data_IF_846201378096
#
_entry.id   IF_846201378096
#
_cell.length_a   1.000
_cell.length_b   1.000
_cell.length_c   1.000
_cell.angle_alpha   90.00
_cell.angle_beta   90.00
_cell.angle_gamma   90.00
#
_symmetry.space_group_name_H-M   'P 1'
#
loop_
_entity.id
_entity.type
_entity.pdbx_description
1 polymer ?
#
# COMPACT_ATOMS: atom_id res chain seq x y z
N UNK A 1 -10.33 -1.59 67.35
CA UNK A 1 -9.50 -3.10 66.76
C UNK A 1 -10.88 -3.49 65.64
N UNK A 2 -10.57 -3.88 64.71
CA UNK A 2 -11.02 -4.41 63.55
C UNK A 2 -10.04 -4.57 62.81
N UNK A 3 -9.67 -5.74 62.02
CA UNK A 3 -8.74 -6.29 61.16
C UNK A 3 -9.58 -6.60 59.18
N UNK A 4 -8.21 -5.97 58.72
CA UNK A 4 -7.64 -6.08 57.63
C UNK A 4 -7.69 -7.15 56.81
N UNK A 5 -8.74 -7.25 56.20
CA UNK A 5 -8.41 -8.22 55.14
C UNK A 5 -8.24 -7.52 53.39
N UNK A 6 -6.80 -7.82 53.09
CA UNK A 6 -6.73 -7.25 51.30
C UNK A 6 -7.25 -8.26 50.32
N UNK A 7 -8.52 -7.23 49.56
CA UNK A 7 -8.26 -8.12 48.18
C UNK A 7 -7.99 -7.23 47.12
N UNK A 8 -7.04 -8.30 46.79
CA UNK A 8 -6.23 -8.09 45.18
C UNK A 8 -7.00 -7.94 43.98
N UNK A 9 -7.43 -6.26 43.59
CA UNK A 9 -7.92 -6.57 42.85
C UNK A 9 -6.96 -7.22 41.17
N UNK A 10 -7.47 -8.26 40.76
CA UNK A 10 -7.20 -8.91 39.76
C UNK A 10 -7.15 -7.58 38.44
N UNK A 11 -6.03 -7.36 37.45
CA UNK A 11 -6.40 -6.43 36.16
C UNK A 11 -7.40 -7.11 34.93
N UNK A 12 -7.93 -6.43 34.63
CA UNK A 12 -8.64 -7.65 33.65
C UNK A 12 -7.81 -7.81 32.47
N UNK A 13 -8.38 -8.83 31.63
CA UNK A 13 -7.83 -9.02 30.59
C UNK A 13 -7.79 -7.82 29.50
N UNK A 14 -6.55 -7.44 28.98
CA UNK A 14 -6.24 -6.19 27.86
C UNK A 14 -7.14 -7.18 26.61
N UNK A 15 -8.11 -6.20 26.06
CA UNK A 15 -9.01 -6.69 25.07
C UNK A 15 -8.03 -7.04 24.05
N UNK A 16 -8.41 -8.05 23.49
CA UNK A 16 -7.56 -8.12 22.04
C UNK A 16 -8.32 -7.43 20.72
N UNK A 17 -7.44 -6.72 20.20
CA UNK A 17 -7.78 -6.21 19.04
C UNK A 17 -8.85 -7.39 17.90
N UNK A 18 -9.86 -6.52 17.87
CA UNK A 18 -10.77 -7.35 16.77
C UNK A 18 -10.25 -7.44 15.57
N UNK A 19 -9.71 -8.35 14.86
CA UNK A 19 -9.84 -8.59 13.36
C UNK A 19 -10.72 -7.41 12.40
N UNK A 20 -9.99 -7.00 11.34
CA UNK A 20 -10.81 -5.98 10.75
C UNK A 20 -11.61 -6.85 9.23
N UNK A 21 -10.76 -8.15 8.95
CA UNK A 21 -11.21 -9.46 7.79
C UNK A 21 -11.86 -10.68 8.18
N UNK A 22 -12.29 -11.58 8.10
CA UNK A 22 -13.10 -12.87 8.39
C UNK A 22 -11.38 -13.88 7.76
N UNK A 23 -11.11 -14.49 8.67
CA UNK A 23 -9.65 -15.40 8.12
C UNK A 23 -10.48 -16.96 7.56
N UNK A 24 -10.27 -17.53 6.46
CA UNK A 24 -9.97 -19.07 6.30
C UNK A 24 -8.75 -19.66 6.32
N UNK A 25 -8.69 -20.35 7.20
CA UNK A 25 -7.77 -21.32 7.88
C UNK A 25 -7.36 -22.41 7.33
N UNK A 26 -6.11 -22.80 5.96
CA UNK A 26 -6.22 -24.37 5.62
C UNK A 26 -5.33 -24.95 5.74
N UNK A 27 -5.38 -25.26 6.60
CA UNK A 27 -4.45 -26.76 7.26
C UNK A 27 -3.76 -27.66 5.86
N UNK A 28 -2.71 -27.25 5.57
CA UNK A 28 -2.47 -28.33 4.37
C UNK A 28 -1.21 -28.92 4.24
N UNK A 29 -1.15 -30.15 3.34
CA UNK A 29 0.38 -30.89 3.29
C UNK A 29 0.32 -32.44 3.43
N UNK A 30 0.82 -33.12 2.99
CA UNK A 30 0.59 -34.41 2.77
C UNK A 30 0.19 -35.24 3.98
N UNK A 31 0.04 -36.31 3.56
CA UNK A 31 -0.91 -37.84 4.84
C UNK A 31 0.80 -37.48 5.98
N UNK A 32 0.23 -37.79 7.11
CA UNK A 32 0.81 -37.99 8.08
C UNK A 32 1.90 -36.93 8.45
N UNK A 33 1.29 -35.73 7.77
CA UNK A 33 2.30 -34.27 8.70
C UNK A 33 1.51 -33.65 9.67
N UNK A 34 0.67 -34.20 10.25
CA UNK A 34 -0.48 -34.07 11.63
C UNK A 34 -1.95 -32.64 11.35
N UNK A 35 -1.60 -32.50 10.26
CA UNK A 35 -2.75 -31.67 9.91
C UNK A 35 -4.58 -31.72 11.02
N UNK A 36 -4.72 -32.63 10.88
CA UNK A 36 -6.29 -32.85 12.19
C UNK A 36 -6.02 -32.16 13.30
N UNK A 37 -4.83 -32.95 14.11
CA UNK A 37 -4.25 -32.14 15.15
C UNK A 37 -3.69 -31.06 15.19
N UNK A 38 -3.08 -30.27 14.21
CA UNK A 38 -3.12 -28.80 14.16
C UNK A 38 -4.60 -28.34 14.06
N UNK A 39 -5.05 -28.09 13.23
CA UNK A 39 -6.36 -27.86 13.21
C UNK A 39 -7.12 -27.72 14.02
N UNK A 40 -7.48 -28.99 14.95
CA UNK A 40 -8.20 -29.15 16.05
C UNK A 40 -7.80 -28.31 17.42
N UNK A 41 -6.35 -27.91 17.36
CA UNK A 41 -5.56 -26.82 17.94
C UNK A 41 -5.77 -25.66 17.62
N UNK A 42 -5.95 -25.38 16.81
CA UNK A 42 -5.83 -23.87 16.26
C UNK A 42 -7.43 -23.21 16.67
N UNK A 43 -8.56 -24.60 16.08
CA UNK A 43 -9.74 -24.19 16.39
C UNK A 43 -10.13 -23.71 17.66
N UNK A 44 -9.84 -24.80 18.83
CA UNK A 44 -10.03 -24.36 19.86
C UNK A 44 -9.50 -23.58 20.61
N UNK A 45 -7.88 -23.58 20.14
CA UNK A 45 -7.26 -22.20 20.78
C UNK A 45 -8.11 -20.67 20.69
N UNK A 46 -8.56 -20.20 19.39
CA UNK A 46 -8.94 -19.07 18.74
C UNK A 46 -10.55 -19.52 18.69
N UNK A 47 -11.20 -20.41 19.60
CA UNK A 47 -12.31 -20.73 19.57
C UNK A 47 -13.57 -20.66 18.22
N UNK A 48 -12.84 -21.48 16.97
CA UNK A 48 -13.24 -20.68 15.34
C UNK A 48 -13.93 -22.22 14.83
N UNK A 49 -15.00 -22.26 14.10
CA UNK A 49 -15.42 -23.42 13.54
C UNK A 49 -14.58 -24.16 13.00
N UNK A 50 -14.39 -25.51 13.13
CA UNK A 50 -13.79 -26.68 12.38
C UNK A 50 -14.27 -27.50 11.57
N UNK A 51 -13.63 -27.56 10.33
CA UNK A 51 -14.42 -28.48 9.23
C UNK A 51 -13.22 -29.46 8.76
N UNK A 52 -13.43 -30.81 8.74
CA UNK A 52 -12.62 -31.75 8.47
C UNK A 52 -12.96 -32.23 7.04
N UNK A 53 -11.70 -31.44 6.26
CA UNK A 53 -11.78 -31.28 4.58
C UNK A 53 -12.66 -32.94 4.05
N UNK A 54 -11.31 -33.86 4.72
CA UNK A 54 -11.79 -35.52 4.46
C UNK A 54 -13.16 -36.15 4.47
N UNK A 55 -13.92 -35.29 5.10
CA UNK A 55 -15.54 -35.44 5.34
C UNK A 55 -16.60 -35.00 4.29
N UNK A 56 -16.24 -34.04 3.63
CA UNK A 56 -16.66 -33.67 2.34
C UNK A 56 -16.59 -34.48 1.01
N UNK A 57 -15.55 -35.45 0.99
CA UNK A 57 -15.54 -36.34 -0.22
C UNK A 57 -16.69 -36.98 -0.45
N UNK A 58 -17.15 -36.64 -1.84
CA UNK A 58 -18.00 -37.35 -2.64
C UNK A 58 -17.73 -39.11 -2.11
N UNK A 59 -18.88 -39.46 -1.99
CA UNK A 59 -18.88 -41.18 -2.35
C UNK A 59 -17.79 -41.99 -2.87
N UNK A 60 -17.99 -41.60 -4.32
CA UNK A 60 -17.31 -41.82 -5.34
C UNK A 60 -15.63 -41.78 -5.31
N UNK A 61 -15.41 -40.88 -4.54
CA UNK A 61 -14.24 -40.59 -4.26
C UNK A 61 -13.54 -41.55 -3.21
N UNK A 62 -14.22 -41.72 -1.52
CA UNK A 62 -14.17 -42.52 -0.60
C UNK A 62 -13.78 -43.94 -1.06
N UNK A 63 -14.66 -44.34 -2.28
CA UNK A 63 -14.97 -45.70 -2.54
C UNK A 63 -13.70 -46.16 -3.58
N UNK A 64 -13.41 -45.04 -4.49
CA UNK A 64 -11.76 -45.11 -5.09
C UNK A 64 -10.54 -44.58 -4.32
N UNK A 65 -10.38 -44.27 -3.17
CA UNK A 65 -9.81 -44.62 -2.44
C UNK A 65 -9.60 -45.31 -1.33
N UNK A 66 -10.39 -46.03 -1.05
CA UNK A 66 -10.31 -47.50 0.17
C UNK A 66 -10.21 -48.53 -1.00
N UNK A 67 -10.21 -48.78 -2.33
CA UNK A 67 -9.78 -49.28 -3.18
C UNK A 67 -8.29 -48.99 -3.50
N UNK A 68 -8.18 -48.25 -2.74
CA UNK A 68 -6.35 -47.80 -2.80
C UNK A 68 -6.33 -47.34 -4.69
N UNK A 69 -7.28 -46.58 -5.38
CA UNK A 69 -7.18 -46.36 -6.26
C UNK A 69 -6.85 -44.51 -6.55
N UNK A 70 -5.68 -43.89 -6.47
CA UNK A 70 -5.72 -42.55 -6.86
C UNK A 70 -6.39 -41.34 -7.24
N UNK A 71 -6.90 -40.60 -6.44
CA UNK A 71 -7.81 -39.62 -7.28
C UNK A 71 -7.12 -39.29 -7.96
N UNK A 72 -7.79 -38.37 -9.24
CA UNK A 72 -7.27 -37.57 -10.54
C UNK A 72 -7.42 -36.32 -10.14
N UNK A 73 -7.36 -35.47 -11.15
CA UNK A 73 -7.71 -33.79 -10.58
C UNK A 73 -9.20 -33.20 -11.15
N UNK A 74 -10.09 -33.98 -12.05
CA UNK A 74 -11.03 -34.03 -12.10
C UNK A 74 -12.08 -35.02 -10.93
N UNK A 75 -11.46 -35.82 -10.16
CA UNK A 75 -12.16 -36.26 -9.17
C UNK A 75 -12.34 -34.98 -7.96
N UNK A 76 -11.10 -34.05 -8.04
CA UNK A 76 -11.39 -33.50 -7.05
C UNK A 76 -11.30 -31.96 -6.86
N UNK A 77 -12.10 -31.87 -8.65
CA UNK A 77 -12.31 -30.17 -8.52
C UNK A 77 -13.89 -29.96 -7.47
N UNK A 78 -14.92 -30.72 -7.84
CA UNK A 78 -16.42 -30.58 -6.74
C UNK A 78 -16.26 -30.26 -5.37
N UNK A 79 -15.06 -31.38 -5.02
CA UNK A 79 -14.53 -31.66 -3.56
C UNK A 79 -14.36 -30.29 -3.44
N UNK A 80 -13.15 -29.41 -3.75
CA UNK A 80 -12.71 -28.38 -3.68
C UNK A 80 -13.59 -27.15 -3.58
N UNK A 81 -14.26 -27.16 -4.51
CA UNK A 81 -15.49 -26.23 -4.95
C UNK A 81 -16.05 -26.42 -3.46
N UNK A 82 -16.86 -27.27 -3.57
CA UNK A 82 -17.59 -28.02 -2.09
C UNK A 82 -16.99 -26.97 -0.76
N UNK A 83 -15.50 -27.35 -0.27
CA UNK A 83 -14.96 -26.93 0.75
C UNK A 83 -14.77 -25.68 0.59
N UNK A 84 -14.48 -24.78 -0.14
CA UNK A 84 -14.54 -23.13 -0.44
C UNK A 84 -15.91 -22.89 0.20
N UNK A 85 -17.02 -23.37 -0.44
CA UNK A 85 -18.32 -23.20 -0.28
C UNK A 85 -18.71 -22.95 1.13
N UNK A 86 -18.54 -24.39 1.70
CA UNK A 86 -18.57 -24.59 2.97
C UNK A 86 -17.90 -23.59 3.76
N UNK A 87 -16.41 -23.26 3.87
CA UNK A 87 -15.53 -22.99 4.27
C UNK A 87 -16.23 -21.42 4.73
N UNK A 88 -17.35 -20.60 3.23
CA UNK A 88 -17.25 -19.05 3.60
C UNK A 88 -18.92 -19.39 4.48
N UNK A 89 -19.78 -20.53 4.38
CA UNK A 89 -20.63 -20.44 4.40
C UNK A 89 -20.39 -20.78 6.32
N UNK A 90 -19.46 -21.49 6.56
CA UNK A 90 -19.38 -21.12 7.75
C UNK A 90 -18.72 -19.72 8.70
N UNK A 91 -18.16 -18.89 7.91
CA UNK A 91 -18.05 -17.45 8.11
C UNK A 91 -18.97 -16.49 8.14
N UNK A 92 -20.49 -17.19 7.66
CA UNK A 92 -21.66 -16.27 7.72
C UNK A 92 -22.37 -16.40 9.13
N UNK A 93 -21.90 -17.28 10.02
CA UNK A 93 -22.29 -17.69 11.42
C UNK A 93 -21.90 -16.67 12.35
N UNK A 94 -21.10 -15.86 11.94
CA UNK A 94 -20.80 -14.61 12.43
C UNK A 94 -19.95 -14.49 13.16
N UNK A 95 -18.87 -16.05 12.47
CA UNK A 95 -17.73 -16.01 13.41
C UNK A 95 -16.23 -15.10 12.88
N UNK A 96 -15.27 -14.75 13.46
CA UNK A 96 -14.06 -13.89 12.97
C UNK A 96 -13.34 -14.56 11.69
N UNK A 97 -13.57 -15.92 11.99
CA UNK A 97 -12.63 -16.93 11.21
C UNK A 97 -13.15 -18.53 10.95
N UNK A 98 -12.49 -19.32 9.71
CA UNK A 98 -12.71 -20.74 10.02
C UNK A 98 -11.61 -21.52 9.98
N UNK A 99 -11.52 -22.82 10.41
CA UNK A 99 -10.06 -23.83 10.14
C UNK A 99 -10.64 -24.61 9.35
N UNK A 100 -9.81 -24.46 8.40
CA UNK A 100 -10.78 -26.19 7.39
C UNK A 100 -9.15 -27.17 6.85
N UNK A 101 -8.85 -28.55 7.14
CA UNK A 101 -8.15 -29.05 6.79
C UNK A 101 -8.35 -29.15 5.37
N UNK A 102 -7.10 -29.24 4.75
CA UNK A 102 -7.39 -29.68 3.14
C UNK A 102 -6.05 -29.89 2.48
N UNK A 103 -5.78 -31.21 1.61
CA UNK A 103 -4.67 -31.83 1.22
C UNK A 103 -3.85 -30.64 0.52
N UNK A 104 -4.56 -29.98 -0.40
CA UNK A 104 -4.50 -28.81 -1.31
C UNK A 104 -3.33 -28.67 -2.06
N UNK A 105 -2.11 -30.05 -2.18
CA UNK A 105 -1.00 -30.82 -2.73
C UNK A 105 -0.42 -29.99 -3.36
N UNK A 106 -1.68 -28.91 -5.22
CA UNK A 106 -0.68 -28.62 -6.16
C UNK A 106 -1.48 -26.96 -6.19
N UNK A 107 -0.16 -26.42 -6.99
CA UNK A 107 -0.95 -24.48 -6.64
C UNK A 107 -2.62 -24.35 -7.28
N UNK A 108 -2.63 -25.24 -8.33
CA UNK A 108 -3.89 -25.28 -8.84
C UNK A 108 -5.10 -25.73 -8.03
N UNK A 109 -5.12 -26.55 -6.99
CA UNK A 109 -6.15 -27.00 -5.90
C UNK A 109 -6.30 -25.39 -4.75
N UNK A 110 -5.42 -24.46 -4.76
CA UNK A 110 -4.90 -23.75 -3.85
C UNK A 110 -5.75 -22.62 -4.65
N UNK A 111 -5.06 -22.44 -5.66
CA UNK A 111 -5.89 -21.51 -6.65
C UNK A 111 -7.78 -21.70 -6.48
N UNK A 112 -8.14 -22.56 -6.44
CA UNK A 112 -10.04 -23.22 -6.50
C UNK A 112 -10.34 -22.19 -5.16
N UNK A 113 -9.67 -22.55 -4.09
CA UNK A 113 -9.76 -22.44 -3.01
C UNK A 113 -10.18 -20.57 -2.32
N UNK A 114 -8.68 -19.84 -3.06
CA UNK A 114 -8.37 -18.42 -3.06
C UNK A 114 -9.68 -17.61 -3.72
N UNK A 115 -10.13 -18.34 -4.72
CA UNK A 115 -11.76 -17.76 -5.06
C UNK A 115 -13.09 -17.31 -3.85
N UNK A 116 -12.65 -17.88 -3.10
CA UNK A 116 -13.42 -17.48 -1.38
C UNK A 116 -13.67 -16.21 -1.10
N UNK A 117 -12.05 -15.12 -1.55
CA UNK A 117 -11.63 -14.09 -1.09
C UNK A 117 -12.24 -12.89 -2.69
N UNK A 118 -12.55 -13.64 -3.50
CA UNK A 118 -12.81 -12.69 -5.07
C UNK A 118 -14.26 -11.97 -4.77
N UNK A 119 -15.12 -13.03 -4.26
CA UNK A 119 -16.36 -11.75 -3.61
C UNK A 119 -16.63 -11.10 -2.35
N UNK A 120 -15.87 -11.35 -1.49
CA UNK A 120 -15.95 -10.40 -0.39
C UNK A 120 -14.12 -9.83 -0.26
N UNK A 121 -14.32 -9.09 -0.32
CA UNK A 121 -13.03 -8.33 -0.03
C UNK A 121 -12.34 -8.25 1.62
N UNK A 122 -13.39 -8.40 2.29
CA UNK A 122 -13.63 -8.61 3.94
C UNK A 122 -13.21 -9.99 4.22
N UNK A 123 -12.88 -11.15 3.32
CA UNK A 123 -13.03 -12.82 3.41
C UNK A 123 -10.96 -12.77 3.34
N UNK A 124 -9.95 -12.98 3.54
CA UNK A 124 -8.90 -13.46 3.70
C UNK A 124 -8.51 -15.20 3.73
N UNK A 125 -8.03 -15.61 2.83
CA UNK A 125 -7.57 -16.92 2.44
C UNK A 125 -6.26 -17.37 3.09
N UNK A 126 -5.84 -17.86 3.96
CA UNK A 126 -4.29 -18.70 4.12
C UNK A 126 -4.23 -19.90 4.06
N UNK A 127 -3.12 -20.38 4.18
CA UNK A 127 -2.86 -21.85 4.13
C UNK A 127 -1.73 -22.14 4.98
N UNK A 128 -1.46 -22.89 5.73
CA UNK A 128 -0.61 -23.23 6.95
C UNK A 128 -0.25 -24.74 6.11
N UNK A 129 1.03 -24.36 5.40
CA UNK A 129 1.62 -25.77 4.91
C UNK A 129 2.39 -26.08 6.15
N UNK A 130 2.07 -27.57 6.60
CA UNK A 130 2.44 -28.85 6.93
C UNK A 130 3.88 -29.30 6.56
N UNK A 131 5.20 -28.56 6.28
CA UNK A 131 6.11 -28.96 5.79
C UNK A 131 7.07 -30.23 6.79
N UNK A 132 7.48 -31.31 5.88
CA UNK A 132 8.02 -32.67 6.17
C UNK A 132 8.99 -33.16 5.20
N UNK A 133 9.69 -34.19 5.52
CA UNK A 133 10.56 -35.04 4.97
C UNK A 133 9.50 -35.80 4.42
N UNK A 134 9.74 -36.66 3.20
CA UNK A 134 9.58 -38.04 2.87
C UNK A 134 9.62 -39.22 4.37
N UNK A 135 10.40 -39.10 4.79
CA UNK A 135 11.03 -40.07 5.72
C UNK A 135 10.60 -39.67 6.64
N UNK A 136 10.53 -38.73 7.05
CA UNK A 136 9.60 -38.40 8.18
C UNK A 136 8.16 -38.73 8.32
N UNK A 137 7.64 -38.34 7.34
CA UNK A 137 6.47 -38.67 7.07
C UNK A 137 5.87 -40.21 6.95
N UNK A 138 6.88 -40.96 6.71
CA UNK A 138 6.49 -42.45 6.32
C UNK A 138 7.05 -42.92 7.96
N UNK A 139 8.22 -42.37 8.48
CA UNK A 139 8.48 -42.80 9.78
C UNK A 139 7.25 -42.90 11.00
N UNK A 140 6.25 -41.31 10.90
CA UNK A 140 5.11 -40.99 11.61
C UNK A 140 3.83 -41.82 11.18
N UNK A 141 3.85 -42.37 9.59
CA UNK A 141 2.76 -43.31 9.39
C UNK A 141 2.89 -45.12 9.99
N UNK A 142 4.00 -45.08 10.13
CA UNK A 142 4.36 -46.57 10.56
C UNK A 142 4.47 -46.69 11.88
N UNK A 143 4.47 -45.16 12.25
CA UNK A 143 3.82 -45.42 13.89
C UNK A 143 2.51 -45.85 14.54
N UNK A 144 1.91 -45.06 13.87
CA UNK A 144 0.71 -45.28 13.90
C UNK A 144 -0.37 -46.49 14.50
N UNK A 145 -0.56 -47.00 15.26
CA UNK A 145 -1.24 -48.07 15.64
C UNK A 145 -2.43 -48.37 15.16
N UNK A 146 -3.57 -48.76 14.17
CA UNK A 146 -4.65 -49.13 13.46
C UNK A 146 -5.08 -48.09 12.85
N UNK A 147 -4.40 -47.44 11.92
CA UNK A 147 -4.85 -46.67 10.70
C UNK A 147 -4.12 -47.18 9.58
N UNK A 148 -5.20 -48.04 8.66
CA UNK A 148 -4.40 -48.51 7.25
C UNK A 148 -3.46 -47.59 6.59
N UNK A 149 -2.78 -46.44 6.57
CA UNK A 149 -2.41 -45.18 5.72
C UNK A 149 -0.85 -46.23 5.27
N UNK A 150 -1.20 -46.93 3.91
CA UNK A 150 0.36 -47.51 3.51
C UNK A 150 1.30 -46.37 3.08
N UNK A 151 2.18 -47.17 2.90
CA UNK A 151 3.62 -46.00 2.17
C UNK A 151 2.93 -45.55 1.32
N UNK A 152 2.67 -46.29 0.03
CA UNK A 152 2.47 -45.80 -1.27
C UNK A 152 1.87 -44.81 -0.91
N UNK A 153 0.86 -44.19 -0.10
CA UNK A 153 -0.08 -43.17 -0.63
C UNK A 153 0.81 -42.00 0.10
N UNK A 154 1.62 -42.23 1.09
CA UNK A 154 2.59 -41.28 1.44
C UNK A 154 3.65 -40.91 -0.18
N UNK A 155 3.98 -42.07 -0.23
CA UNK A 155 4.52 -41.57 -1.56
C UNK A 155 4.20 -40.62 -2.47
N UNK A 156 2.60 -41.07 -3.36
CA UNK A 156 1.98 -40.74 -4.17
C UNK A 156 1.67 -39.38 -4.03
N UNK A 157 1.46 -38.97 -2.26
CA UNK A 157 0.94 -37.71 -2.30
C UNK A 157 2.32 -36.89 -2.32
N UNK A 158 3.51 -37.28 -2.17
CA UNK A 158 4.72 -36.50 -2.21
C UNK A 158 5.30 -36.75 -3.63
N UNK A 159 4.98 -37.52 -4.30
CA UNK A 159 5.41 -37.34 -5.95
C UNK A 159 4.05 -36.01 -6.13
N UNK A 160 2.81 -36.09 -5.72
CA UNK A 160 1.78 -34.55 -6.65
C UNK A 160 1.77 -33.28 -5.70
N UNK A 161 2.63 -33.50 -4.76
CA UNK A 161 3.02 -31.80 -3.95
C UNK A 161 3.89 -31.42 -4.88
N UNK A 162 3.26 -30.11 -5.15
CA UNK A 162 3.81 -28.86 -5.57
C UNK A 162 3.83 -27.96 -4.40
N UNK A 163 5.45 -28.11 -4.18
CA UNK A 163 5.44 -27.20 -2.65
C UNK A 163 5.41 -25.71 -3.02
N UNK A 164 4.48 -25.09 -1.97
CA UNK A 164 4.20 -23.11 -2.52
C UNK A 164 5.48 -22.75 -2.58
N UNK A 165 5.84 -22.15 -4.09
CA UNK A 165 6.23 -21.02 -4.42
C UNK A 165 6.36 -20.13 -4.03
N UNK A 166 7.57 -19.11 -4.20
CA UNK A 166 8.19 -17.67 -3.42
C UNK A 166 6.37 -16.85 -3.75
N UNK A 167 6.07 -16.90 -4.72
CA UNK A 167 5.02 -15.81 -5.03
C UNK A 167 3.26 -16.27 -4.55
N UNK A 168 3.36 -17.30 -3.97
CA UNK A 168 2.06 -18.22 -3.01
C UNK A 168 2.41 -17.42 -1.13
N UNK A 169 2.06 -16.14 -1.53
CA UNK A 169 2.11 -15.15 -0.52
C UNK A 169 0.99 -15.41 0.82
N UNK A 170 0.45 -15.67 0.57
CA UNK A 170 -1.31 -16.87 1.25
C UNK A 170 -0.37 -17.73 2.42
N UNK A 171 0.84 -18.57 1.60
CA UNK A 171 0.91 -19.62 2.43
C UNK A 171 2.31 -19.44 3.63
N UNK A 172 1.88 -20.14 4.41
CA UNK A 172 2.88 -20.06 5.59
C UNK A 172 3.43 -21.41 6.15
N UNK A 173 4.50 -21.41 5.40
CA UNK A 173 5.80 -23.19 5.89
C UNK A 173 5.66 -22.66 7.70
N UNK A 174 5.00 -24.16 8.02
CA UNK A 174 5.54 -24.75 9.42
C UNK A 174 6.38 -26.27 9.13
N UNK A 175 7.54 -26.11 9.88
CA UNK A 175 8.08 -27.12 9.78
C UNK A 175 7.97 -28.07 10.79
N UNK A 176 7.25 -29.26 10.61
CA UNK A 176 6.80 -30.66 11.74
C UNK A 176 7.85 -31.25 12.00
N UNK A 177 9.05 -31.24 11.90
CA UNK A 177 10.11 -32.11 12.04
C UNK A 177 10.18 -32.44 14.28
N UNK A 178 9.97 -31.38 14.62
CA UNK A 178 9.81 -30.99 15.92
C UNK A 178 8.70 -31.62 16.35
N UNK A 179 8.99 -31.70 18.21
CA UNK A 179 7.65 -33.04 18.76
C UNK A 179 6.09 -31.51 18.59
N UNK A 180 5.04 -32.44 18.80
CA UNK A 180 4.22 -31.82 18.79
C UNK A 180 3.81 -30.47 19.32
N UNK A 181 4.00 -30.16 20.69
CA UNK A 181 3.93 -28.93 21.19
C UNK A 181 4.81 -27.54 20.66
N UNK A 182 5.79 -28.06 20.28
CA UNK A 182 6.83 -27.11 19.33
C UNK A 182 5.95 -26.98 18.28
N UNK A 183 5.74 -28.14 17.08
CA UNK A 183 4.65 -27.59 15.93
C UNK A 183 3.68 -26.89 16.59
N UNK A 184 2.47 -27.20 17.33
CA UNK A 184 1.57 -25.88 18.01
C UNK A 184 1.66 -24.53 18.37
N UNK A 185 2.99 -24.59 18.86
CA UNK A 185 3.42 -23.32 19.56
C UNK A 185 4.33 -22.35 17.73
N UNK A 186 4.61 -22.98 17.17
CA UNK A 186 4.89 -22.54 15.48
C UNK A 186 3.70 -21.85 14.59
N UNK A 187 2.49 -23.03 14.88
CA UNK A 187 1.37 -22.70 14.07
C UNK A 187 0.78 -21.43 14.40
N UNK A 188 0.69 -21.76 16.24
CA UNK A 188 0.28 -20.69 16.67
C UNK A 188 1.05 -19.24 16.64
N UNK A 189 2.19 -19.11 16.42
CA UNK A 189 2.80 -18.18 16.09
C UNK A 189 2.77 -17.84 15.16
N UNK A 190 2.58 -17.95 13.74
CA UNK A 190 1.92 -17.90 12.47
C UNK A 190 0.63 -17.24 11.93
N UNK A 191 -0.12 -18.21 12.99
CA UNK A 191 -1.81 -17.42 13.03
C UNK A 191 -1.41 -15.59 13.93
N UNK A 192 -1.34 -15.86 15.25
CA UNK A 192 -1.33 -14.80 15.76
C UNK A 192 -0.55 -13.57 14.95
N UNK A 193 0.42 -13.97 14.31
CA UNK A 193 1.06 -12.91 13.38
C UNK A 193 0.33 -12.63 12.08
N UNK A 194 -0.20 -12.99 11.77
CA UNK A 194 -1.26 -12.63 10.81
C UNK A 194 -2.47 -11.82 11.38
N UNK A 195 -3.35 -12.11 12.18
CA UNK A 195 -4.04 -11.95 12.94
C UNK A 195 -4.09 -10.45 13.69
N UNK A 196 -2.42 -10.45 14.08
CA UNK A 196 -2.40 -9.15 14.71
C UNK A 196 -1.91 -8.32 13.57
N UNK A 197 -1.63 -8.47 12.24
CA UNK A 197 -1.15 -7.48 10.67
C UNK A 197 -2.65 -7.26 10.64
N UNK A 198 -3.60 -7.92 10.71
CA UNK A 198 -5.12 -8.02 10.28
C UNK A 198 -5.62 -6.47 11.24
N UNK A 199 -5.73 -6.94 12.60
CA UNK A 199 -6.30 -6.14 13.27
C UNK A 199 -5.52 -4.70 13.79
N UNK A 200 -4.16 -4.66 13.33
CA UNK A 200 -3.79 -3.52 13.05
C UNK A 200 -3.57 -2.32 11.86
N UNK A 201 -4.39 -3.15 11.58
CA UNK A 201 -4.86 -2.51 9.82
C UNK A 201 -3.34 -2.01 9.26
N UNK A 202 -2.72 -2.94 9.18
CA UNK A 202 -1.27 -2.68 8.54
C UNK A 202 -0.74 -2.57 7.01
N UNK A 203 -1.34 -1.07 7.07
CA UNK A 203 -0.91 -0.43 5.57
C UNK A 203 0.75 -0.92 5.52
N UNK A 204 1.21 -1.84 4.48
CA UNK A 204 2.41 -1.78 4.19
C UNK A 204 2.77 -0.66 3.28
N UNK A 205 3.80 -0.18 3.99
CA UNK A 205 4.87 0.88 3.64
C UNK A 205 5.51 0.45 2.08
N UNK A 206 4.81 1.48 1.52
CA UNK A 206 5.12 1.87 -0.01
C UNK A 206 6.70 2.49 0.13
N UNK A 207 7.54 1.78 -0.73
CA UNK A 207 8.82 2.32 -0.22
C UNK A 207 9.33 3.82 -0.84
N UNK A 208 8.38 4.57 -1.47
CA UNK A 208 8.44 5.91 -2.10
C UNK A 208 7.75 6.75 -0.60
N UNK A 209 6.84 6.83 0.26
CA UNK A 209 6.35 7.40 1.46
C UNK A 209 7.62 7.98 2.07
N UNK A 210 8.81 7.00 2.02
CA UNK A 210 9.98 7.56 2.39
C UNK A 210 10.86 8.13 2.74
N UNK A 211 10.87 8.30 1.02
CA UNK A 211 11.68 9.56 0.05
C UNK A 211 10.85 10.73 0.67
N UNK A 212 9.85 10.93 1.11
CA UNK A 212 9.13 12.51 0.96
C UNK A 212 9.50 12.48 2.63
N UNK A 213 9.85 11.66 3.58
CA UNK A 213 10.41 12.17 4.81
C UNK A 213 11.63 13.05 4.52
N UNK A 214 12.66 12.54 4.07
CA UNK A 214 13.95 12.60 3.98
C UNK A 214 13.72 14.34 4.02
N UNK A 215 12.92 14.70 2.34
CA UNK A 215 12.62 16.68 2.50
C UNK A 215 12.30 17.22 3.90
N UNK A 216 11.69 16.28 4.41
CA UNK A 216 10.61 17.15 5.83
C UNK A 216 11.81 16.97 6.92
N UNK A 217 12.80 15.99 6.66
CA UNK A 217 13.51 15.78 7.87
C UNK A 217 14.46 17.10 7.85
N UNK A 218 15.00 17.24 6.25
CA UNK A 218 16.08 18.40 5.96
C UNK A 218 15.67 19.07 6.11
N UNK A 219 13.99 19.81 6.14
CA UNK A 219 13.48 21.47 6.46
C UNK A 219 13.57 21.56 7.63
N UNK A 220 13.39 20.33 8.42
CA UNK A 220 13.46 20.58 9.74
C UNK A 220 15.02 20.46 10.70
N UNK A 221 15.92 20.05 9.89
CA UNK A 221 17.35 20.31 10.06
C UNK A 221 17.72 21.79 10.35
N UNK A 222 17.00 22.52 9.06
CA UNK A 222 17.59 23.37 8.69
C UNK A 222 16.73 24.85 9.55
N UNK A 223 15.39 24.80 9.58
CA UNK A 223 14.94 25.40 10.74
C UNK A 223 15.29 25.43 12.54
N UNK A 224 15.92 24.38 12.58
CA UNK A 224 16.16 23.96 13.87
C UNK A 224 17.52 24.07 14.17
N UNK A 225 18.34 24.33 12.96
CA UNK A 225 19.61 24.17 12.99
C UNK A 225 20.58 22.75 13.63
N UNK A 226 20.11 21.92 13.32
CA UNK A 226 20.31 20.72 13.14
C UNK A 226 21.11 19.73 12.05
N UNK A 227 21.19 18.37 11.82
CA UNK A 227 22.04 17.68 10.86
C UNK A 227 21.78 16.53 11.03
N UNK A 228 20.75 15.81 11.43
CA UNK A 228 19.90 14.70 11.55
C UNK A 228 19.96 13.57 10.22
N UNK A 229 19.63 14.58 9.44
CA UNK A 229 19.43 14.20 8.15
C UNK A 229 20.71 13.30 7.66
N UNK A 230 22.06 14.12 7.81
CA UNK A 230 22.96 13.28 7.11
C UNK A 230 23.21 11.89 7.53
N UNK A 231 23.01 11.61 8.77
CA UNK A 231 23.42 10.06 9.65
C UNK A 231 22.05 8.81 9.15
N UNK A 232 21.40 10.21 8.76
CA UNK A 232 19.89 9.23 8.33
C UNK A 232 20.20 8.45 6.82
N UNK A 233 20.65 9.46 5.91
CA UNK A 233 20.42 9.05 4.53
C UNK A 233 21.44 7.94 4.77
N UNK A 234 22.73 8.68 5.22
CA UNK A 234 23.49 7.15 4.90
C UNK A 234 23.01 5.99 5.21
N UNK A 235 22.43 5.99 6.56
CA UNK A 235 21.27 4.69 7.09
C UNK A 235 20.77 3.99 5.95
N UNK A 236 20.13 4.80 5.24
CA UNK A 236 18.88 4.89 4.61
C UNK A 236 19.41 4.28 3.53
N UNK A 237 20.37 4.82 2.47
CA UNK A 237 21.44 4.32 1.61
C UNK A 237 21.67 3.03 1.98
N UNK A 238 22.48 2.53 2.71
CA UNK A 238 22.84 1.10 2.74
C UNK A 238 22.09 0.13 3.37
N UNK A 239 20.89 0.44 3.86
CA UNK A 239 20.19 -0.63 4.03
C UNK A 239 19.27 -0.77 2.84
N UNK A 240 19.27 0.19 1.72
CA UNK A 240 18.39 -0.04 0.56
C UNK A 240 19.31 -0.95 -0.02
N UNK A 241 20.72 -0.89 -0.27
CA UNK A 241 21.20 -1.43 -1.22
C UNK A 241 21.39 -3.24 -0.19
N UNK A 242 21.83 -2.89 0.83
CA UNK A 242 21.93 -4.32 1.85
C UNK A 242 20.52 -5.13 1.12
N UNK A 243 19.46 -4.41 0.91
CA UNK A 243 17.87 -5.09 0.57
C UNK A 243 17.70 -5.43 -0.98
N UNK A 244 18.44 -4.71 -1.79
CA UNK A 244 18.44 -5.06 -2.87
C UNK A 244 17.10 -4.46 -3.60
N UNK A 245 17.12 -2.83 -3.04
CA UNK A 245 15.65 -2.38 -3.23
C UNK A 245 15.74 -1.96 -4.84
N UNK A 246 16.12 -2.04 -5.55
CA UNK A 246 16.52 -1.40 -6.59
C UNK A 246 16.94 -2.56 -7.64
N UNK A 247 15.62 -3.30 -8.47
CA UNK A 247 15.73 -4.14 -9.73
C UNK A 247 16.82 -3.89 -11.00
N UNK A 248 16.62 -5.26 -11.80
CA UNK A 248 16.99 -4.81 -13.08
C UNK A 248 16.59 -3.62 -13.68
N UNK A 249 17.17 -2.82 -14.49
CA UNK A 249 17.38 -1.91 -15.12
C UNK A 249 16.53 -0.42 -14.25
N UNK A 250 16.75 -0.69 -13.32
CA UNK A 250 16.69 0.62 -12.18
C UNK A 250 15.19 0.56 -11.68
N UNK A 251 14.07 -0.46 -12.11
CA UNK A 251 12.89 -0.42 -11.16
C UNK A 251 12.82 -0.73 -9.92
N UNK A 252 12.06 -0.07 -8.82
CA UNK A 252 11.59 -0.21 -7.45
C UNK A 252 11.40 -1.36 -7.21
N UNK A 253 11.68 -1.96 -6.03
CA UNK A 253 11.02 -2.84 -6.20
C UNK A 253 9.75 -2.67 -5.10
N UNK A 254 8.30 -2.95 -5.72
CA UNK A 254 7.04 -1.98 -5.62
C UNK A 254 6.55 -2.52 -3.87
N UNK A 255 7.31 -3.40 -3.29
CA UNK A 255 7.05 -3.37 -1.55
C UNK A 255 8.24 -4.07 -0.92
N UNK A 256 8.81 -3.63 0.24
CA UNK A 256 9.49 -4.18 1.24
C UNK A 256 8.25 -4.39 2.32
N UNK A 257 8.28 -6.11 2.38
CA UNK A 257 7.72 -6.60 3.78
C UNK A 257 9.06 -6.78 5.14
N UNK A 258 8.76 -5.53 5.98
CA UNK A 258 9.86 -5.35 6.93
C UNK A 258 10.01 -6.49 7.55
N UNK A 259 9.06 -7.20 8.40
CA UNK A 259 8.85 -8.20 9.16
C UNK A 259 9.22 -9.05 8.89
N UNK A 260 9.49 -9.91 7.69
CA UNK A 260 9.73 -11.03 6.44
C UNK A 260 10.92 -11.01 5.96
N UNK A 261 11.07 -9.67 6.04
CA UNK A 261 12.28 -9.35 5.22
C UNK A 261 12.70 -9.54 3.54
N UNK A 262 10.98 -9.55 3.27
CA UNK A 262 11.21 -9.82 1.33
C UNK A 262 10.45 -8.44 1.06
N UNK A 263 10.71 -8.61 -0.29
CA UNK A 263 10.93 -8.03 -1.18
C UNK A 263 10.21 -8.03 -2.69
N UNK A 264 9.04 -7.36 -2.92
CA UNK A 264 8.20 -7.72 -4.10
C UNK A 264 8.92 -6.83 -5.51
N UNK A 265 9.16 -7.39 -6.39
CA UNK A 265 9.51 -7.26 -7.65
C UNK A 265 8.97 -5.90 -8.53
N UNK A 266 9.33 -5.10 -9.16
CA UNK A 266 8.12 -3.92 -9.70
C UNK A 266 7.59 -4.64 -11.35
N UNK A 267 6.66 -4.70 -11.41
CA UNK A 267 5.84 -5.30 -12.43
C UNK A 267 5.66 -4.15 -13.49
N UNK A 268 5.95 -2.68 -13.74
CA UNK A 268 5.91 -1.27 -14.36
C UNK A 268 6.95 -0.42 -13.69
N UNK A 269 6.67 0.50 -14.63
CA UNK A 269 7.42 1.62 -14.04
C UNK A 269 6.91 2.60 -13.09
N UNK A 270 5.59 2.43 -12.96
CA UNK A 270 4.71 3.40 -12.74
C UNK A 270 5.26 3.85 -10.65
N UNK A 271 4.93 2.44 -10.51
CA UNK A 271 5.96 2.90 -9.06
C UNK A 271 7.33 3.48 -8.60
N UNK A 272 8.22 3.30 -9.85
CA UNK A 272 9.70 3.52 -9.77
C UNK A 272 9.47 5.13 -10.35
N UNK A 273 9.04 5.54 -11.02
CA UNK A 273 8.62 7.19 -11.28
C UNK A 273 8.41 7.58 -10.62
N UNK A 274 7.50 7.82 -9.47
CA UNK A 274 6.68 8.26 -8.30
C UNK A 274 7.49 8.12 -7.69
N UNK A 275 8.34 6.95 -6.97
CA UNK A 275 9.41 6.98 -5.88
C UNK A 275 11.14 7.97 -6.19
N UNK A 276 11.08 7.94 -8.01
CA UNK A 276 12.26 8.95 -8.35
C UNK A 276 11.78 10.51 -8.88
N UNK A 277 10.26 10.92 -8.50
CA UNK A 277 9.77 12.05 -8.54
C UNK A 277 10.72 12.79 -7.21
N UNK A 278 10.26 12.15 -6.19
CA UNK A 278 11.08 12.66 -5.03
C UNK A 278 12.52 12.42 -4.23
N UNK A 279 12.95 11.14 -4.97
CA UNK A 279 13.99 10.59 -4.51
C UNK A 279 15.39 11.60 -5.54
N UNK A 280 14.64 12.26 -6.85
CA UNK A 280 15.71 13.09 -6.98
C UNK A 280 16.07 14.23 -6.40
N UNK A 281 15.21 14.84 -5.42
CA UNK A 281 14.95 15.86 -4.78
C UNK A 281 16.87 15.72 -4.23
N UNK A 282 17.14 14.77 -3.85
CA UNK A 282 18.50 14.27 -2.95
C UNK A 282 19.22 13.86 -3.32
N UNK A 283 18.97 12.82 -4.15
CA UNK A 283 19.88 11.66 -5.12
C UNK A 283 19.57 11.51 -6.25
N UNK A 284 19.50 12.51 -6.92
CA UNK A 284 19.32 13.12 -8.60
C UNK A 284 20.65 12.41 -9.55
N UNK A 285 21.59 11.90 -8.98
CA UNK A 285 22.35 11.27 -10.15
C UNK A 285 22.44 9.74 -9.71
N UNK A 286 22.25 9.03 -9.05
CA UNK A 286 21.52 7.85 -8.69
C UNK A 286 20.36 7.54 -9.59
N UNK A 287 19.00 8.86 -9.52
CA UNK A 287 17.87 8.44 -10.34
C UNK A 287 18.01 8.83 -11.34
N UNK A 288 18.72 9.74 -12.37
CA UNK A 288 19.16 9.88 -13.22
C UNK A 288 19.91 9.04 -14.45
N UNK A 289 20.55 7.82 -13.38
CA UNK A 289 21.52 6.71 -14.32
C UNK A 289 20.41 6.12 -15.11
N UNK A 290 18.84 5.75 -14.00
CA UNK A 290 17.99 5.24 -14.53
C UNK A 290 17.34 5.20 -15.83
N UNK A 291 17.23 6.93 -16.16
CA UNK A 291 15.88 7.73 -16.81
C UNK A 291 15.93 6.42 -18.33
N UNK A 292 17.35 6.44 -19.10
CA UNK A 292 17.31 5.97 -20.73
C UNK A 292 16.46 4.23 -20.60
N UNK A 293 17.38 3.62 -19.13
CA UNK A 293 16.70 2.38 -19.35
C UNK A 293 15.42 1.95 -18.64
N UNK A 294 14.89 2.62 -18.11
CA UNK A 294 13.50 2.95 -17.83
C UNK A 294 12.33 3.44 -18.56
N UNK A 295 12.73 4.32 -19.45
CA UNK A 295 11.84 5.15 -20.78
C UNK A 295 11.75 4.45 -22.04
N UNK A 296 12.61 3.10 -21.90
CA UNK A 296 12.98 2.40 -22.94
C UNK A 296 11.38 1.45 -23.21
N UNK A 297 10.70 1.56 -24.24
CA UNK A 297 9.22 0.94 -24.26
C UNK A 297 8.00 1.91 -24.05
N UNK A 298 8.67 2.97 -23.37
CA UNK A 298 7.32 3.92 -23.14
C UNK A 298 7.73 5.13 -23.91
N UNK A 299 9.05 5.49 -24.34
CA UNK A 299 9.04 6.82 -25.01
C UNK A 299 10.04 5.97 -26.34
N UNK A 300 9.75 7.30 -27.51
CA UNK A 300 9.90 6.83 -28.81
C UNK A 300 10.40 7.80 -29.53
N UNK A 301 11.89 8.20 -29.73
CA UNK A 301 12.28 9.10 -30.43
C UNK A 301 12.59 9.38 -32.24
N UNK A 302 12.01 9.43 -33.01
CA UNK A 302 12.09 10.06 -34.26
C UNK A 302 11.95 10.51 -34.83
N UNK A 303 13.26 10.94 -35.73
CA UNK A 303 13.11 12.28 -36.40
C UNK A 303 13.14 13.60 -35.35
N UNK A 304 13.50 13.45 -34.44
CA UNK A 304 13.39 14.42 -33.16
C UNK A 304 12.09 14.64 -32.91
N UNK A 305 11.07 13.98 -33.06
CA UNK A 305 9.76 14.09 -32.17
C UNK A 305 9.92 13.05 -31.05
N UNK A 306 9.04 13.01 -30.09
CA UNK A 306 9.14 12.18 -29.13
C UNK A 306 8.01 11.78 -28.67
N UNK A 307 7.86 10.25 -29.11
CA UNK A 307 6.33 9.37 -28.91
C UNK A 307 6.55 9.23 -27.62
N UNK A 308 4.98 9.10 -27.09
CA UNK A 308 4.61 8.10 -25.60
C UNK A 308 3.76 7.50 -25.96
N UNK A 309 4.25 5.70 -25.56
CA UNK A 309 3.68 4.81 -25.40
C UNK A 309 2.45 4.57 -24.56
N UNK A 310 1.55 4.75 -24.27
CA UNK A 310 0.83 4.75 -23.01
C UNK A 310 0.58 3.20 -23.07
N UNK A 311 0.15 2.43 -21.69
CA UNK A 311 -0.54 1.46 -21.54
C UNK A 311 -1.67 1.33 -22.01
N UNK A 312 -2.08 0.40 -22.70
CA UNK A 312 -3.07 -0.43 -23.63
C UNK A 312 -3.86 -0.23 -23.39
N UNK A 313 -4.30 -0.73 -21.37
CA UNK A 313 -5.22 -1.04 -21.05
C UNK A 313 -6.01 -0.02 -20.18
N UNK A 314 -5.41 1.47 -20.29
CA UNK A 314 -5.80 2.41 -19.81
C UNK A 314 -6.39 3.15 -20.85
N UNK A 315 -6.44 2.92 -22.24
CA UNK A 315 -7.27 3.53 -23.05
C UNK A 315 -7.37 5.10 -23.33
N UNK A 316 -6.24 5.68 -22.89
CA UNK A 316 -6.22 7.09 -23.40
C UNK A 316 -6.71 7.58 -25.36
N UNK A 317 -7.20 9.01 -24.81
CA UNK A 317 -7.65 9.58 -26.11
C UNK A 317 -6.36 10.84 -26.16
N UNK A 318 -6.29 11.10 -27.43
CA UNK A 318 -5.52 12.72 -27.32
C UNK A 318 -6.72 14.01 -27.40
N UNK A 319 -6.61 14.47 -26.97
CA UNK A 319 -7.03 15.49 -26.45
C UNK A 319 -5.95 17.16 -26.09
N UNK A 320 -6.64 18.36 -26.61
CA UNK A 320 -5.99 18.96 -26.72
C UNK A 320 -4.96 19.07 -26.82
N UNK A 321 -3.43 18.43 -27.43
CA UNK A 321 -2.17 18.39 -27.69
C UNK A 321 -1.51 17.38 -26.45
N UNK A 322 -2.38 16.36 -26.10
CA UNK A 322 -2.04 15.14 -24.82
C UNK A 322 -2.73 14.31 -24.54
N UNK A 323 -2.19 13.43 -23.57
CA UNK A 323 -3.03 11.99 -23.78
C UNK A 323 -4.09 12.31 -22.54
N UNK A 324 -5.29 12.13 -22.66
CA UNK A 324 -6.31 12.23 -22.04
C UNK A 324 -6.89 10.75 -21.29
N UNK A 325 -7.03 10.26 -19.99
CA UNK A 325 -7.25 9.48 -20.19
C UNK A 325 -8.46 9.80 -19.13
N UNK A 326 -9.14 8.34 -19.59
CA UNK A 326 -10.92 8.56 -18.87
C UNK A 326 -10.96 8.13 -18.10
N UNK A 327 -12.05 8.64 -16.65
CA UNK A 327 -12.34 8.45 -15.61
C UNK A 327 -12.92 6.66 -15.86
N UNK A 328 -12.29 5.48 -14.75
CA UNK A 328 -12.75 4.66 -15.16
C UNK A 328 -12.47 4.35 -13.50
N UNK A 329 -13.56 3.86 -12.65
CA UNK A 329 -13.60 3.76 -11.28
C UNK A 329 -13.08 2.39 -10.54
N UNK A 330 -13.33 1.28 -11.51
CA UNK A 330 -12.70 0.08 -11.82
C UNK A 330 -11.02 -0.42 -11.66
N UNK A 331 -10.72 -0.58 -10.50
CA UNK A 331 -9.17 -1.55 -9.73
C UNK A 331 -8.75 -2.04 -11.36
N UNK A 332 -9.23 -2.53 -12.12
CA UNK A 332 -8.56 -3.59 -13.06
C UNK A 332 -9.41 -4.01 -13.81
N UNK A 333 -8.91 -4.48 -15.38
CA UNK A 333 -9.73 -5.06 -16.32
C UNK A 333 -10.18 -6.48 -15.87
N UNK A 334 -10.59 -7.15 -17.02
CA UNK A 334 -10.46 -8.81 -16.68
C UNK A 334 -9.07 -9.31 -17.14
N UNK A 335 -8.17 -9.27 -17.09
CA UNK A 335 -7.23 -9.75 -17.52
C UNK A 335 -5.91 -8.98 -16.67
N UNK A 336 -6.88 -8.53 -14.91
CA UNK A 336 -6.12 -8.53 -13.61
C UNK A 336 -5.12 -6.87 -13.96
N UNK A 337 -4.88 -6.61 -15.40
CA UNK A 337 -4.32 -5.19 -15.35
C UNK A 337 -4.85 -3.60 -14.84
N UNK A 338 -4.20 -3.07 -13.82
CA UNK A 338 -4.68 -1.74 -13.33
C UNK A 338 -5.59 -1.06 -14.20
N UNK A 339 -6.48 -0.57 -14.31
CA UNK A 339 -7.55 0.06 -15.44
C UNK A 339 -7.80 1.41 -14.62
N UNK A 340 -7.82 1.67 -12.73
CA UNK A 340 -8.40 2.87 -12.29
C UNK A 340 -7.93 4.16 -12.27
N UNK A 341 -8.57 4.88 -13.06
CA UNK A 341 -8.50 6.20 -13.06
C UNK A 341 -9.15 7.22 -12.95
N UNK A 342 -8.79 7.75 -11.28
CA UNK A 342 -9.73 8.69 -10.71
C UNK A 342 -9.44 10.00 -11.05
N UNK A 343 -10.46 11.17 -11.41
CA UNK A 343 -10.67 12.90 -11.71
C UNK A 343 -8.99 13.38 -11.26
N UNK A 344 -8.50 12.83 -10.69
CA UNK A 344 -6.92 13.66 -10.07
C UNK A 344 -5.80 12.71 -10.50
N UNK A 345 -5.70 11.41 -10.80
CA UNK A 345 -4.47 10.74 -10.99
C UNK A 345 -4.16 10.61 -12.47
N UNK A 346 -5.36 10.71 -13.54
CA UNK A 346 -5.30 10.62 -14.69
C UNK A 346 -4.65 11.83 -15.51
N UNK A 347 -4.29 13.08 -14.87
CA UNK A 347 -3.73 14.16 -15.58
C UNK A 347 -2.72 15.01 -14.44
N UNK A 348 -3.13 15.06 -12.94
CA UNK A 348 -2.20 15.76 -12.14
C UNK A 348 -0.80 15.32 -11.92
N UNK A 349 -0.20 14.65 -12.59
CA UNK A 349 1.09 14.12 -12.57
C UNK A 349 1.54 14.90 -14.04
N UNK A 350 1.11 15.40 -14.94
CA UNK A 350 1.53 16.01 -16.29
C UNK A 350 1.84 17.19 -15.39
N UNK A 351 0.83 17.76 -14.82
CA UNK A 351 1.04 19.08 -13.82
C UNK A 351 2.10 19.55 -13.12
N UNK A 352 2.30 18.15 -12.36
CA UNK A 352 3.31 18.30 -11.17
C UNK A 352 5.26 17.95 -12.15
N UNK A 353 5.17 17.16 -12.90
CA UNK A 353 5.66 17.69 -14.37
C UNK A 353 6.19 18.98 -14.76
N UNK A 354 5.15 19.71 -15.45
CA UNK A 354 5.40 20.56 -15.72
C UNK A 354 5.68 22.24 -14.74
N UNK A 355 5.63 21.52 -13.65
CA UNK A 355 6.15 22.21 -12.25
C UNK A 355 7.13 22.02 -12.11
N UNK A 356 8.11 20.71 -12.23
CA UNK A 356 9.39 20.51 -11.96
C UNK A 356 10.10 21.18 -13.14
N UNK A 357 10.33 22.13 -13.32
CA UNK A 357 11.99 22.49 -13.33
C UNK A 357 13.00 21.82 -13.19
N UNK A 358 14.11 22.05 -14.23
CA UNK A 358 15.13 21.42 -13.73
C UNK A 358 15.80 21.72 -12.45
N UNK A 359 16.29 20.61 -11.69
CA UNK A 359 16.30 20.69 -10.53
C UNK A 359 15.60 21.01 -9.64
N UNK A 360 13.99 21.50 -9.82
CA UNK A 360 13.67 22.71 -9.14
C UNK A 360 13.11 22.21 -7.33
N UNK A 361 12.70 20.74 -7.08
CA UNK A 361 13.04 20.21 -5.58
C UNK A 361 14.35 20.28 -5.15
N UNK A 362 15.20 19.77 -5.92
CA UNK A 362 16.83 19.47 -5.08
C UNK A 362 16.98 21.07 -5.14
N UNK A 363 16.80 22.23 -5.58
CA UNK A 363 17.37 23.27 -5.20
C UNK A 363 16.78 23.81 -3.58
N UNK A 364 15.41 23.37 -3.42
CA UNK A 364 15.25 23.22 -2.11
C UNK A 364 15.73 22.50 -0.79
N UNK A 365 16.44 21.19 -1.71
CA UNK A 365 17.18 20.42 -0.78
C UNK A 365 18.46 20.79 -0.57
N UNK A 366 19.24 21.47 -1.83
CA UNK A 366 20.75 22.36 -1.99
C UNK A 366 20.82 23.59 -1.33
N UNK A 367 19.81 24.54 -1.34
CA UNK A 367 19.54 25.51 -0.76
C UNK A 367 17.78 25.66 0.16
N UNK A 368 17.79 25.35 1.32
CA UNK A 368 16.35 24.98 1.73
C UNK A 368 16.15 26.77 2.26
N UNK A 369 15.16 26.73 2.57
CA UNK A 369 14.49 28.07 2.98
C UNK A 369 14.40 27.97 4.50
N UNK A 370 14.92 29.06 4.57
CA UNK A 370 15.00 29.46 6.59
C UNK A 370 13.72 29.67 6.84
N UNK A 371 13.78 30.13 8.22
CA UNK A 371 12.59 30.41 8.68
C UNK A 371 12.51 31.83 8.74
N UNK A 372 14.00 32.56 8.88
CA UNK A 372 13.81 34.46 8.19
C UNK A 372 13.57 34.22 6.61
N UNK A 373 13.93 33.71 6.01
CA UNK A 373 13.55 33.75 4.55
C UNK A 373 11.94 33.37 4.09
N UNK A 374 11.50 32.47 4.53
CA UNK A 374 9.97 32.41 4.62
C UNK A 374 9.35 33.36 5.64
N UNK A 375 9.55 33.86 6.66
CA UNK A 375 9.15 34.62 7.64
C UNK A 375 9.32 36.39 6.67
N UNK A 376 10.12 36.44 5.67
CA UNK A 376 10.26 37.42 5.18
C UNK A 376 9.65 37.97 3.85
N UNK A 377 9.55 36.97 3.27
CA UNK A 377 8.44 36.95 1.86
C UNK A 377 7.29 37.00 1.82
N UNK A 378 6.01 38.13 1.49
CA UNK A 378 4.65 38.22 1.39
C UNK A 378 4.40 36.43 0.64
N UNK A 379 3.06 36.28 1.52
CA UNK A 379 2.32 35.13 1.44
C UNK A 379 0.78 35.62 1.39
N UNK A 380 0.04 34.72 1.41
CA UNK A 380 -1.26 34.60 1.35
C UNK A 380 -1.60 33.80 2.63
N UNK A 381 -2.42 33.90 3.84
CA UNK A 381 -2.64 33.47 4.75
C UNK A 381 -4.11 33.35 5.40
N UNK A 382 -4.51 32.68 5.60
CA UNK A 382 -6.08 32.21 6.11
C UNK A 382 -6.89 31.33 5.13
N UNK A 383 -6.60 30.34 4.50
CA UNK A 383 -6.42 30.27 3.37
C UNK A 383 -6.53 28.14 3.78
N UNK A 384 -7.49 26.95 3.26
CA UNK A 384 -7.19 25.59 3.80
C UNK A 384 -7.83 24.89 2.77
N UNK A 385 -7.86 23.33 2.51
CA UNK A 385 -7.63 23.07 1.51
C UNK A 385 -9.50 22.75 1.59
N UNK A 386 -10.00 23.00 3.00
CA UNK A 386 -11.64 23.24 3.36
C UNK A 386 -12.52 24.24 2.57
N UNK A 387 -11.84 25.82 2.07
CA UNK A 387 -12.35 26.79 1.72
C UNK A 387 -13.13 26.45 0.31
N UNK A 388 -12.59 24.77 -0.37
CA UNK A 388 -12.96 24.88 -1.39
C UNK A 388 -12.39 25.41 -2.62
N UNK A 389 -11.41 25.95 -2.88
CA UNK A 389 -11.24 27.20 -3.83
C UNK A 389 -9.83 26.77 -4.12
N UNK A 390 -9.26 26.30 -5.50
CA UNK A 390 -8.47 26.39 -6.27
C UNK A 390 -7.57 27.29 -6.44
N UNK A 391 -6.07 27.78 -6.45
CA UNK A 391 -5.23 28.64 -6.82
C UNK A 391 -4.60 28.20 -8.17
N UNK A 392 -5.28 29.38 -9.33
CA UNK A 392 -4.35 28.42 -10.33
C UNK A 392 -3.21 29.78 -10.63
N UNK A 393 -2.83 30.78 -10.09
CA UNK A 393 -1.64 31.34 -10.30
C UNK A 393 -1.71 31.89 -8.96
N UNK A 394 -0.05 31.75 -8.06
CA UNK A 394 0.56 32.77 -7.43
C UNK A 394 1.69 32.99 -7.71
N UNK A 395 2.05 34.71 -7.39
CA UNK A 395 2.87 35.24 -8.03
C UNK A 395 3.66 36.76 -7.21
N UNK A 396 4.85 36.28 -7.18
CA UNK A 396 5.29 37.89 -6.16
C UNK A 396 6.63 38.29 -6.70
N UNK A 397 6.47 39.76 -7.25
CA UNK A 397 7.58 40.20 -7.65
C UNK A 397 7.96 41.31 -6.93
N UNK A 398 9.38 40.99 -6.22
CA UNK A 398 10.12 41.89 -5.44
C UNK A 398 10.00 43.62 -6.22
N UNK A 399 11.12 43.33 -7.32
CA UNK A 399 11.02 44.29 -8.13
C UNK A 399 10.22 45.69 -8.42
N UNK A 400 9.16 44.98 -8.70
CA UNK A 400 7.85 45.55 -8.87
C UNK A 400 6.56 45.71 -7.67
N UNK A 401 6.73 45.15 -6.50
CA UNK A 401 5.77 44.87 -5.31
C UNK A 401 4.55 44.65 -5.70
N UNK A 402 4.50 43.72 -6.53
CA UNK A 402 3.28 42.93 -7.11
C UNK A 402 3.40 41.80 -6.35
N UNK A 403 2.35 41.52 -5.98
CA UNK A 403 1.44 40.67 -5.85
C UNK A 403 0.27 39.84 -6.45
N UNK A 404 0.13 38.54 -7.24
CA UNK A 404 -0.99 38.84 -7.83
C UNK A 404 -1.53 36.71 -7.58
N UNK A 405 -2.86 36.54 -7.09
CA UNK A 405 -3.24 35.32 -7.38
C UNK A 405 -4.58 35.20 -8.04
N UNK A 406 -4.62 34.44 -8.83
CA UNK A 406 -6.37 33.97 -9.84
C UNK A 406 -6.63 32.42 -8.56
N UNK A 407 -8.00 32.79 -8.30
CA UNK A 407 -8.62 31.61 -7.63
C UNK A 407 -9.94 31.61 -8.23
N UNK A 408 -10.52 30.10 -8.23
CA UNK A 408 -11.93 29.51 -8.36
C UNK A 408 -12.57 28.34 -7.66
N UNK A 409 -13.34 28.60 -7.07
CA UNK A 409 -14.07 27.68 -6.78
C UNK A 409 -14.20 25.94 -7.53
N UNK A 410 -13.70 25.27 -7.06
CA UNK A 410 -13.41 23.77 -7.40
C UNK A 410 -15.37 23.16 -7.93
N UNK A 411 -16.23 23.12 -7.37
CA UNK A 411 -17.29 23.16 -7.96
C UNK A 411 -18.62 24.13 -8.31
N UNK A 412 -18.01 25.59 -8.28
CA UNK A 412 -18.30 26.37 -9.41
C UNK A 412 -19.67 27.49 -8.05
N UNK A 413 -19.69 26.80 -7.40
CA UNK A 413 -20.22 27.10 -6.18
C UNK A 413 -19.59 28.97 -5.69
N UNK A 414 -20.28 29.43 -5.31
CA UNK A 414 -20.00 30.89 -5.25
C UNK A 414 -19.84 31.29 -3.45
N UNK A 415 -18.10 31.61 -3.34
CA UNK A 415 -17.88 31.30 -1.54
C UNK A 415 -17.26 32.92 -1.36
N UNK A 416 -17.47 33.13 -0.43
CA UNK A 416 -16.36 34.67 0.62
C UNK A 416 -15.21 33.97 0.90
N UNK A 417 -14.28 34.19 0.35
CA UNK A 417 -12.88 33.44 0.53
C UNK A 417 -12.19 35.02 2.07
N UNK A 418 -12.27 34.79 2.89
CA UNK A 418 -11.16 35.30 4.11
C UNK A 418 -10.07 35.44 4.05
N UNK A 419 -9.04 35.58 3.45
CA UNK A 419 -7.20 35.56 3.75
C UNK A 419 -6.69 36.65 4.09
N UNK A 420 -5.43 36.93 4.32
CA UNK A 420 -4.34 37.77 4.59
C UNK A 420 -3.62 37.71 4.22
N UNK A 421 -3.44 38.93 3.34
CA UNK A 421 -1.57 39.07 2.69
C UNK A 421 -0.74 39.80 4.42
N UNK A 422 0.12 39.13 4.26
CA UNK A 422 1.11 39.00 5.12
C UNK A 422 2.83 39.55 4.98
N UNK A 423 3.18 39.87 5.29
CA UNK A 423 5.06 40.48 5.37
C UNK A 423 5.09 41.24 4.29
N UNK A 424 4.05 42.57 4.21
CA UNK A 424 4.55 43.39 2.84
C UNK A 424 5.93 44.71 3.39
N UNK A 425 5.88 44.86 1.87
CA UNK A 425 7.02 45.90 2.51
C UNK A 425 5.92 47.35 2.83
N UNK A 426 7.05 48.40 3.60
CA UNK A 426 6.06 49.22 3.70
C UNK A 426 5.58 50.26 2.86
N UNK A 427 4.60 50.41 2.92
CA UNK A 427 4.00 51.72 1.37
C UNK A 427 2.65 51.47 1.21
N UNK A 428 2.61 52.26 0.04
CA UNK A 428 0.48 52.25 -0.45
C UNK A 428 0.52 51.50 -0.87
N UNK A 429 -0.47 50.50 -0.86
CA UNK A 429 -0.90 49.57 -1.65
C UNK A 429 -2.10 49.41 -2.31
N UNK A 430 -2.58 49.54 -3.64
CA UNK A 430 -3.47 49.30 -4.40
C UNK A 430 -3.95 47.82 -4.73
N UNK A 431 -5.10 47.43 -4.24
CA UNK A 431 -5.55 46.34 -4.41
C UNK A 431 -6.77 46.36 -5.46
N UNK A 432 -6.46 45.64 -6.52
CA UNK A 432 -7.06 45.28 -7.57
C UNK A 432 -8.04 43.53 -7.27
N UNK A 433 -9.12 43.92 -7.85
CA UNK A 433 -9.97 42.63 -7.81
C UNK A 433 -10.53 42.27 -9.81
N UNK A 434 -10.07 41.49 -10.49
CA UNK A 434 -10.76 41.41 -12.04
C UNK A 434 -10.70 42.71 -12.69
N UNK A 435 -9.32 43.48 -12.45
CA UNK A 435 -8.90 45.10 -12.56
C UNK A 435 -9.59 46.17 -12.37
N UNK A 436 -10.15 45.71 -11.13
CA UNK A 436 -11.14 46.61 -10.51
C UNK A 436 -10.49 47.70 -9.36
N UNK A 437 -9.60 48.08 -8.79
CA UNK A 437 -9.50 48.83 -7.55
C UNK A 437 -10.10 48.61 -6.57
N UNK A 438 -10.36 48.02 -5.51
CA UNK A 438 -11.46 47.65 -4.39
C UNK A 438 -10.95 48.62 -3.13
N UNK A 439 -9.33 48.70 -3.20
CA UNK A 439 -8.83 49.60 -2.18
C UNK A 439 -7.62 50.08 -2.02
N UNK A 440 -7.47 50.69 -1.27
CA UNK A 440 -6.24 50.96 -1.07
C UNK A 440 -5.61 51.51 0.37
N UNK A 441 -4.62 51.00 0.95
CA UNK A 441 -4.46 50.72 2.14
C UNK A 441 -2.62 51.16 2.26
N UNK A 442 -3.12 51.53 3.29
CA UNK A 442 -1.32 52.09 3.86
C UNK A 442 -0.33 50.85 4.73
N UNK A 443 0.55 50.23 4.16
CA UNK A 443 1.18 49.31 5.35
C UNK A 443 2.35 49.63 5.67
N UNK A 444 2.71 49.90 7.01
CA UNK A 444 3.97 49.72 7.78
C UNK A 444 4.75 48.24 7.34
N UNK A 445 6.11 48.47 7.94
CA UNK A 445 7.15 47.30 7.44
C UNK A 445 6.69 45.91 7.98
N UNK A 446 6.79 45.31 7.39
CA UNK A 446 5.32 43.32 7.86
C UNK A 446 4.21 43.92 7.94
N UNK A 447 3.72 44.67 7.58
CA UNK A 447 1.92 44.46 7.72
C UNK A 447 1.52 43.91 7.04
N UNK A 448 0.21 43.61 6.82
CA UNK A 448 -0.75 42.86 6.45
C UNK A 448 -1.92 43.47 6.32
N UNK A 449 -2.79 42.71 4.91
CA UNK A 449 -3.51 43.27 3.77
C UNK A 449 -4.86 42.27 4.00
N UNK A 450 -6.00 42.16 4.85
CA UNK A 450 -7.10 41.06 5.07
C UNK A 450 -7.79 41.32 3.73
N UNK A 451 -8.42 40.14 2.99
CA UNK A 451 -8.75 40.02 1.97
C UNK A 451 -10.36 39.66 1.82
N UNK A 452 -11.02 39.92 1.78
CA UNK A 452 -12.45 39.65 1.96
C UNK A 452 -12.87 39.69 0.00
N UNK A 453 -12.41 37.80 -0.69
CA UNK A 453 -12.85 37.55 -2.02
C UNK A 453 -14.09 37.02 -2.54
N UNK A 454 -15.28 37.40 -3.10
CA UNK A 454 -16.32 36.80 -3.86
C UNK A 454 -15.55 35.29 -4.94
N UNK A 455 -15.65 34.25 -4.68
CA UNK A 455 -14.63 33.56 -5.38
C UNK A 455 -15.85 32.32 -6.13
N UNK A 456 -16.27 32.20 -7.13
CA UNK A 456 -17.10 31.76 -7.99
C UNK A 456 -16.44 30.46 -8.86
N UNK A 457 -17.15 29.80 -10.17
CA UNK A 457 -17.10 29.02 -10.97
C UNK A 457 -15.63 30.33 -11.96
N UNK A 458 -15.80 31.36 -12.39
CA UNK A 458 -14.98 32.03 -13.26
C UNK A 458 -13.99 32.62 -12.28
N UNK A 459 -12.71 32.53 -12.93
CA UNK A 459 -11.41 32.85 -12.56
C UNK A 459 -11.47 34.67 -11.77
N UNK A 460 -11.17 34.62 -10.71
CA UNK A 460 -10.93 35.78 -10.15
C UNK A 460 -9.40 36.26 -9.71
N UNK A 461 -9.06 37.42 -10.62
CA UNK A 461 -7.57 38.08 -10.20
C UNK A 461 -7.29 38.74 -9.22
N UNK A 462 -6.69 38.49 -7.85
CA UNK A 462 -6.29 39.29 -7.24
C UNK A 462 -5.04 39.94 -6.92
N UNK A 463 -5.17 41.11 -7.61
CA UNK A 463 -3.46 42.13 -7.79
C UNK A 463 -3.73 43.18 -6.15
N UNK A 464 -2.02 42.98 -5.91
CA UNK A 464 -1.87 43.53 -4.90
C UNK A 464 -0.28 44.34 -5.60
N UNK A 465 -0.28 45.98 -5.41
CA UNK A 465 0.73 46.59 -6.38
C UNK A 465 0.96 47.47 -4.99
N UNK A 466 2.70 47.62 -4.99
CA UNK A 466 3.24 48.58 -4.07
C UNK A 466 3.34 49.62 -5.03
N UNK A 467 3.10 51.31 -4.45
CA UNK A 467 3.49 52.29 -5.21
C UNK A 467 4.64 52.88 -5.19
N UNK A 468 5.33 51.99 -4.51
CA UNK A 468 6.80 52.52 -3.96
C UNK A 468 8.14 52.21 -4.69
N UNK A 469 7.62 51.25 -5.89
CA UNK A 469 8.89 50.89 -6.17
C UNK A 469 8.37 51.84 -7.87
N UNK A 470 9.80 52.91 -7.63
CA UNK A 470 9.94 53.64 -8.77
C UNK A 470 11.85 53.80 -8.43
#
# INVERSE_FOLDING_TARGET
MANSTSSNSTAAPTTAAVPQHRHIWIITGPAGCGKTSVAEYLSTFFALPYLEGDSFHPQANIDKMANNIPLTDADRWDWLILLRDQAVAALNTGAPGVVLTCSALKRKYRDVIRVASYNDHNVLVHFIYLSATQELLLQRVHGRVGHYMKDSMVKSQFDALEPPTEDERDVMSVDVSGDFASVQRLALEVVNQVMASDAAGVRGHAAGNRSQGMIAMRLNDVRHGTSVIGDVLEKYKAAWEKKGMVGPGGLFKDMWLAKQDFTVPANDPGFSAWSYAYMNTWNSRFVRKFFDSQAFGYLTTIGGETSINPPVNLHPTWKKGGLYYPRNDKAMDENLKWTHMDAFTGNAAIGYARLNIEDGMKKIWDHPWTQQQVSSQPSLDGTSLSDDVNFSRGFWDAERGLFIITMRTWDGSSKILKATLRNLSSGSWDVFMNRKQKKKVEVSQGGDIQLEVEVGRVDVDVVARCSKLT
#
